data_IF_751691912425
#
_entry.id   IF_751691912425
#
_cell.length_a   1.000
_cell.length_b   1.000
_cell.length_c   1.000
_cell.angle_alpha   90.00
_cell.angle_beta   90.00
_cell.angle_gamma   90.00
#
_symmetry.space_group_name_H-M   'P 1'
#
loop_
_entity.id
_entity.type
_entity.pdbx_description
1 polymer ?
#
# COMPACT_ATOMS: atom_id res chain seq x y z
N UNK A 1 33.79 30.03 -5.51
CA UNK A 1 32.00 30.15 -5.03
C UNK A 1 31.87 28.62 -4.90
N UNK A 2 32.26 27.71 -3.88
CA UNK A 2 31.84 26.60 -3.25
C UNK A 2 30.75 26.53 -3.30
N UNK A 3 30.08 25.93 -4.46
CA UNK A 3 28.40 25.49 -4.12
C UNK A 3 28.60 24.22 -3.90
N UNK A 4 28.16 24.98 -2.33
CA UNK A 4 27.46 23.94 -1.21
C UNK A 4 26.64 22.27 -2.10
N UNK A 5 27.09 21.31 -2.12
CA UNK A 5 26.73 20.14 -2.76
C UNK A 5 25.22 19.79 -1.81
N UNK A 6 24.46 19.85 -1.82
CA UNK A 6 23.44 19.75 -1.16
C UNK A 6 23.19 18.02 -1.40
N UNK A 7 23.42 17.30 -0.06
CA UNK A 7 23.62 15.74 0.12
C UNK A 7 22.03 15.36 -0.17
N UNK A 8 22.02 15.14 -1.15
CA UNK A 8 21.13 14.13 -2.13
C UNK A 8 20.48 12.92 -1.02
N UNK A 9 19.13 13.04 -0.30
CA UNK A 9 18.72 12.59 0.75
C UNK A 9 18.39 11.09 0.19
N UNK A 10 18.87 10.48 1.47
CA UNK A 10 18.64 9.00 0.82
C UNK A 10 17.30 7.85 1.55
N UNK A 11 16.71 7.45 0.21
CA UNK A 11 15.00 7.09 0.89
C UNK A 11 15.14 5.78 0.51
N UNK A 12 14.31 4.63 1.04
CA UNK A 12 14.04 3.28 1.19
C UNK A 12 12.45 3.89 0.40
N UNK A 13 12.47 2.91 -0.70
CA UNK A 13 10.84 2.99 -0.90
C UNK A 13 10.61 2.07 -1.67
N UNK A 14 9.37 1.13 -0.77
CA UNK A 14 8.28 0.14 -0.79
C UNK A 14 6.91 0.18 -1.52
N UNK A 15 6.80 -0.23 -2.64
CA UNK A 15 5.44 0.07 -2.81
C UNK A 15 4.40 -1.88 -3.78
N UNK A 16 3.47 -1.44 -3.62
CA UNK A 16 2.85 -2.35 -4.43
C UNK A 16 2.61 -1.53 -5.96
N UNK A 17 1.81 -2.38 -6.81
CA UNK A 17 1.67 -2.07 -8.23
C UNK A 17 1.21 -0.70 -8.34
N UNK A 18 1.04 0.19 -7.42
CA UNK A 18 0.32 1.42 -7.64
C UNK A 18 1.91 2.58 -7.62
N UNK A 19 2.95 2.28 -7.41
CA UNK A 19 3.99 2.78 -7.53
C UNK A 19 5.07 1.91 -8.28
N UNK A 20 4.41 0.91 -9.39
CA UNK A 20 5.25 0.69 -10.47
C UNK A 20 4.27 0.70 -11.89
N UNK A 21 5.13 0.23 -13.11
CA UNK A 21 4.40 -0.07 -13.82
C UNK A 21 3.20 -0.78 -13.99
N UNK A 22 2.34 -1.12 -14.56
CA UNK A 22 0.88 -1.57 -14.73
C UNK A 22 1.00 -2.26 -15.77
N UNK A 23 0.73 -3.89 -15.67
CA UNK A 23 0.96 -4.37 -17.17
C UNK A 23 0.08 -3.87 -18.20
N UNK A 24 0.35 -3.03 -19.20
CA UNK A 24 -0.10 -3.07 -20.23
C UNK A 24 -1.07 -2.00 -21.26
N UNK A 25 -0.82 -0.77 -20.71
CA UNK A 25 -0.75 0.53 -21.95
C UNK A 25 -0.28 2.03 -21.03
N UNK A 26 0.83 2.39 -20.52
CA UNK A 26 0.92 3.65 -20.16
C UNK A 26 2.34 4.12 -20.44
N UNK A 27 3.18 5.09 -21.69
CA UNK A 27 4.40 4.95 -21.40
C UNK A 27 4.54 6.41 -20.75
N UNK A 28 4.89 6.15 -19.34
CA UNK A 28 5.21 7.34 -18.61
C UNK A 28 6.39 6.56 -17.46
N UNK A 29 7.09 7.34 -17.07
CA UNK A 29 7.16 6.95 -15.38
C UNK A 29 6.78 7.82 -14.53
N UNK A 30 6.45 6.58 -13.83
CA UNK A 30 5.78 6.39 -12.38
C UNK A 30 6.22 7.38 -11.23
N UNK A 31 5.16 7.99 -10.07
CA UNK A 31 6.48 8.52 -8.96
C UNK A 31 7.60 7.69 -8.35
N UNK A 32 7.62 6.66 -8.55
CA UNK A 32 8.79 5.47 -8.22
C UNK A 32 9.60 5.85 -8.94
N UNK A 33 9.39 5.68 -10.08
CA UNK A 33 10.93 5.69 -11.29
C UNK A 33 11.42 7.64 -11.37
N UNK A 34 10.14 8.29 -11.17
CA UNK A 34 10.61 9.89 -11.28
C UNK A 34 11.11 9.83 -9.75
N UNK A 35 11.16 9.81 -8.82
CA UNK A 35 11.62 9.68 -7.03
C UNK A 35 13.40 9.14 -7.29
N UNK A 36 13.39 8.26 -8.21
CA UNK A 36 14.81 7.70 -8.32
C UNK A 36 15.83 8.55 -9.37
N UNK A 37 14.92 9.12 -10.20
CA UNK A 37 15.43 10.23 -11.18
C UNK A 37 16.54 11.77 -10.08
N UNK A 38 15.76 11.77 -9.05
CA UNK A 38 15.92 12.87 -8.10
C UNK A 38 16.44 12.85 -6.86
N UNK A 39 16.32 11.52 -6.32
CA UNK A 39 17.08 11.47 -4.93
C UNK A 39 17.82 9.88 -4.90
N UNK A 40 18.49 9.85 -3.88
CA UNK A 40 19.34 8.30 -3.84
C UNK A 40 18.21 7.10 -3.09
N UNK A 41 17.37 6.43 -4.40
CA UNK A 41 16.66 5.60 -3.41
C UNK A 41 16.91 4.09 -3.50
N UNK A 42 16.84 3.75 -2.57
CA UNK A 42 16.71 1.64 -2.66
C UNK A 42 15.15 1.73 -2.89
N UNK A 43 14.93 0.83 -3.83
CA UNK A 43 13.72 1.07 -4.45
C UNK A 43 13.04 -0.42 -4.38
N UNK A 44 11.89 -0.93 -4.01
CA UNK A 44 11.66 -2.11 -3.71
C UNK A 44 9.80 -1.81 -4.66
N UNK A 45 9.53 -1.92 -6.01
CA UNK A 45 8.72 -1.55 -6.96
C UNK A 45 8.06 -3.03 -7.47
N UNK A 46 6.72 -3.20 -6.26
CA UNK A 46 5.98 -4.48 -6.64
C UNK A 46 6.88 -5.99 -6.22
N UNK A 47 7.75 -5.92 -5.47
CA UNK A 47 8.50 -7.31 -5.33
C UNK A 47 8.01 -8.42 -5.03
N UNK A 48 6.95 -8.46 -4.94
CA UNK A 48 5.37 -10.07 -4.46
C UNK A 48 4.75 -9.98 -5.28
N UNK A 49 3.98 -10.98 -5.90
CA UNK A 49 2.98 -11.15 -6.69
C UNK A 49 1.74 -10.62 -5.82
N UNK A 50 1.79 -10.64 -4.49
CA UNK A 50 0.80 -10.04 -3.61
C UNK A 50 1.90 -9.26 -2.62
N UNK A 51 2.47 -7.89 -3.46
CA UNK A 51 3.37 -7.21 -2.27
C UNK A 51 2.11 -6.42 -1.39
N UNK A 52 2.61 -6.74 -0.24
CA UNK A 52 1.59 -6.50 1.28
C UNK A 52 2.68 -5.66 1.88
N UNK A 53 1.84 -5.13 3.35
CA UNK A 53 2.59 -4.34 4.30
C UNK A 53 3.49 -5.59 5.17
N UNK A 54 2.52 -6.53 5.28
CA UNK A 54 3.57 -7.81 5.81
C UNK A 54 5.01 -8.06 5.40
N UNK A 55 5.19 -8.08 4.24
CA UNK A 55 6.28 -8.34 3.33
C UNK A 55 6.90 -7.19 3.58
N UNK A 56 6.95 -5.88 3.76
CA UNK A 56 7.50 -5.01 3.52
C UNK A 56 7.84 -4.72 5.62
N UNK A 57 7.07 -5.46 6.36
CA UNK A 57 7.72 -5.50 8.22
C UNK A 57 8.87 -6.62 7.38
N UNK A 58 8.76 -7.63 7.26
CA UNK A 58 9.86 -8.49 6.83
C UNK A 58 11.27 -7.86 6.49
N UNK A 59 10.78 -7.07 5.29
CA UNK A 59 11.85 -6.96 4.56
C UNK A 59 12.67 -5.83 5.58
N UNK A 60 12.00 -5.01 5.99
CA UNK A 60 12.63 -3.86 7.39
C UNK A 60 13.58 -4.59 8.79
N UNK A 61 12.96 -5.51 9.32
CA UNK A 61 13.72 -6.38 10.13
C UNK A 61 15.22 -6.37 9.89
N UNK A 62 15.69 -7.09 8.92
CA UNK A 62 16.59 -7.19 8.32
C UNK A 62 17.51 -6.09 7.77
N UNK A 63 17.09 -4.54 8.07
CA UNK A 63 17.65 -3.40 7.22
C UNK A 63 17.93 -2.35 8.61
N UNK A 64 19.35 -1.74 8.55
CA UNK A 64 19.52 -0.47 9.54
C UNK A 64 18.70 0.63 8.88
N UNK A 65 17.31 0.58 9.27
CA UNK A 65 16.84 1.87 8.67
C UNK A 65 17.53 3.16 9.13
N UNK A 66 18.62 3.18 10.43
CA UNK A 66 19.08 5.10 10.32
C UNK A 66 20.25 5.34 9.34
N UNK A 67 20.20 4.45 8.14
CA UNK A 67 21.51 5.01 7.08
C UNK A 67 20.21 5.54 5.79
N UNK A 68 18.72 5.66 6.26
CA UNK A 68 17.56 6.22 5.13
C UNK A 68 17.54 8.00 6.04
N UNK A 69 17.40 8.74 5.01
CA UNK A 69 16.91 10.02 5.80
C UNK A 69 15.21 9.70 5.58
N UNK A 70 14.51 8.97 4.74
CA UNK A 70 13.43 8.77 4.59
C UNK A 70 12.65 7.47 4.52
N UNK A 71 11.71 6.50 4.76
CA UNK A 71 11.14 5.48 4.21
C UNK A 71 9.73 5.80 4.29
N UNK A 72 9.81 5.33 2.63
CA UNK A 72 8.51 5.73 2.17
C UNK A 72 7.93 4.15 1.61
N UNK A 73 6.08 4.16 2.44
CA UNK A 73 6.07 2.95 2.20
C UNK A 73 3.97 3.33 1.51
N UNK A 74 4.36 2.18 0.03
CA UNK A 74 2.42 2.66 -0.20
C UNK A 74 2.20 1.27 -0.63
N UNK A 75 1.64 0.61 0.23
CA UNK A 75 0.80 -0.71 0.39
C UNK A 75 -0.34 -0.95 1.20
N UNK A 76 -1.19 -1.64 1.11
CA UNK A 76 -2.13 -1.82 1.78
C UNK A 76 -3.45 -2.15 0.74
N UNK A 77 -3.61 -1.70 -0.03
CA UNK A 77 -4.72 -2.14 -1.53
C UNK A 77 -4.61 -4.02 -1.24
N UNK A 78 -3.40 -4.42 -1.34
CA UNK A 78 -3.60 -6.38 -1.48
C UNK A 78 -3.82 -6.50 -0.05
N UNK A 79 -3.80 -5.90 0.84
CA UNK A 79 -3.90 -6.47 2.20
C UNK A 79 -5.35 -6.33 2.75
N UNK A 80 -5.73 -5.02 2.32
CA UNK A 80 -7.43 -4.56 2.82
C UNK A 80 -8.38 -5.08 2.08
N UNK A 81 -8.26 -5.70 0.52
CA UNK A 81 -8.87 -5.78 -0.71
C UNK A 81 -9.73 -6.88 -0.19
N UNK A 82 -11.39 -7.14 -0.23
CA UNK A 82 -11.80 -8.27 -0.07
C UNK A 82 -11.56 -9.11 -1.55
N UNK A 83 -11.38 -10.62 -1.47
CA UNK A 83 -11.21 -11.04 -2.48
C UNK A 83 -11.59 -12.60 -1.97
N UNK A 84 -11.37 -13.62 -2.81
CA UNK A 84 -12.15 -15.10 -3.00
C UNK A 84 -10.87 -15.79 -1.32
N UNK A 85 -11.59 -15.86 -0.34
CA UNK A 85 -11.42 -16.53 0.66
C UNK A 85 -10.75 -18.17 0.11
N UNK A 86 -10.93 -18.56 -0.84
CA UNK A 86 -9.75 -19.81 -1.39
C UNK A 86 -8.32 -19.57 -1.41
N UNK A 87 -8.01 -17.86 -2.20
CA UNK A 87 -7.17 -17.42 -3.07
C UNK A 87 -5.95 -17.36 -1.14
N UNK A 88 -7.28 -16.61 -0.76
CA UNK A 88 -5.77 -16.12 1.18
C UNK A 88 -5.28 -17.63 1.36
N UNK A 89 -6.72 -18.39 1.65
CA UNK A 89 -6.10 -19.53 2.54
C UNK A 89 -5.34 -20.27 1.56
N UNK A 90 -5.41 -20.58 0.59
CA UNK A 90 -4.86 -21.80 -0.86
C UNK A 90 -3.39 -21.09 -0.91
N UNK A 91 -3.22 -19.92 -1.13
CA UNK A 91 -1.99 -19.05 -1.84
C UNK A 91 -1.28 -18.47 -0.66
N UNK A 92 -2.27 -16.91 -0.80
CA UNK A 92 -1.35 -15.90 0.14
C UNK A 92 -0.54 -16.26 1.59
N UNK A 93 -1.91 -17.36 2.47
CA UNK A 93 -1.68 -17.39 3.82
C UNK A 93 -0.44 -18.28 3.92
N UNK A 94 0.02 -19.56 3.07
CA UNK A 94 0.74 -20.53 3.06
C UNK A 94 2.19 -19.52 2.07
N UNK A 95 2.30 -19.27 1.19
CA UNK A 95 3.56 -18.23 0.33
C UNK A 95 3.87 -17.81 1.49
N UNK A 96 2.97 -16.91 2.78
CA UNK A 96 3.67 -16.02 3.31
C UNK A 96 3.37 -16.36 5.07
N UNK A 97 3.15 -17.49 5.14
CA UNK A 97 3.30 -18.47 6.63
C UNK A 97 3.94 -17.54 7.90
N UNK A 98 5.49 -17.58 7.70
CA UNK A 98 5.97 -17.24 8.82
C UNK A 98 5.87 -15.60 9.18
N UNK A 99 5.80 -15.12 7.76
CA UNK A 99 5.58 -12.89 8.09
C UNK A 99 3.95 -13.01 8.98
N UNK A 100 2.89 -13.93 8.39
CA UNK A 100 1.86 -14.09 9.13
C UNK A 100 1.61 -14.37 10.62
N UNK A 101 2.66 -15.80 10.69
CA UNK A 101 2.58 -15.84 11.87
C UNK A 101 3.35 -15.57 13.09
N UNK A 102 4.53 -14.56 12.71
CA UNK A 102 5.28 -13.76 13.29
C UNK A 102 4.38 -12.71 14.04
N UNK A 103 3.74 -12.02 13.17
CA UNK A 103 3.11 -10.64 13.09
C UNK A 103 2.04 -10.61 14.03
N UNK A 104 0.94 -11.31 13.73
CA UNK A 104 -0.51 -12.25 14.42
C UNK A 104 -0.42 -13.02 15.50
N UNK A 105 0.36 -14.43 15.19
CA UNK A 105 0.23 -15.35 15.94
C UNK A 105 -0.57 -16.01 15.05
N UNK A 106 -0.24 -17.40 15.16
CA UNK A 106 -0.56 -18.60 13.78
C UNK A 106 -2.23 -18.87 14.20
N UNK A 107 -2.50 -18.85 15.67
CA UNK A 107 -3.74 -19.15 15.90
C UNK A 107 -4.85 -17.67 15.57
N UNK A 108 -4.45 -16.81 15.58
CA UNK A 108 -5.57 -15.57 15.49
C UNK A 108 -5.33 -15.31 13.83
N UNK A 109 -4.17 -15.89 13.15
CA UNK A 109 -4.29 -15.74 12.00
C UNK A 109 -5.18 -16.71 11.31
N UNK A 110 -5.35 -17.97 11.92
CA UNK A 110 -6.04 -19.28 11.31
C UNK A 110 -7.51 -18.71 11.80
N UNK A 111 -7.59 -18.38 13.24
CA UNK A 111 -8.86 -18.44 13.35
C UNK A 111 -9.51 -17.30 12.35
N UNK A 112 -9.15 -16.21 12.45
CA UNK A 112 -9.46 -14.60 11.24
C UNK A 112 -9.88 -15.65 9.47
N UNK A 113 -8.92 -16.15 9.19
CA UNK A 113 -8.73 -16.84 7.90
C UNK A 113 -9.64 -17.53 7.46
N UNK A 114 -10.54 -18.12 8.88
CA UNK A 114 -11.25 -19.04 8.93
C UNK A 114 -12.79 -18.63 8.81
N UNK A 115 -13.48 -17.54 9.12
CA UNK A 115 -14.27 -16.40 8.77
C UNK A 115 -14.29 -16.12 7.51
N UNK A 116 -15.70 -15.62 7.42
CA UNK A 116 -16.00 -14.55 5.98
C UNK A 116 -16.68 -13.56 6.44
N UNK A 117 -16.83 -12.47 5.22
CA UNK A 117 -17.84 -11.13 5.69
C UNK A 117 -18.99 -11.09 4.71
N UNK A 118 -19.79 -12.73 4.75
CA UNK A 118 -21.01 -13.03 4.27
C UNK A 118 -21.66 -12.49 3.10
N UNK A 119 -20.56 -12.53 2.40
CA UNK A 119 -20.63 -11.91 0.74
C UNK A 119 -19.73 -12.50 -0.13
N UNK A 120 -20.40 -13.14 -1.25
CA UNK A 120 -20.16 -14.37 -2.40
C UNK A 120 -19.51 -12.98 -3.00
N UNK A 121 -18.18 -13.23 -4.03
CA UNK A 121 -17.73 -13.08 -5.11
C UNK A 121 -17.62 -14.08 -5.93
N UNK A 122 -17.58 -14.22 -7.01
CA UNK A 122 -17.05 -15.11 -8.60
C UNK A 122 -17.73 -16.35 -8.15
N UNK A 123 -18.56 -16.73 -6.48
CA UNK A 123 -19.17 -17.87 -6.50
C UNK A 123 -18.48 -18.81 -5.57
N UNK A 124 -17.20 -17.98 -4.18
CA UNK A 124 -16.38 -17.82 -3.33
C UNK A 124 -16.99 -16.75 -2.29
N UNK A 125 -16.67 -17.06 -0.82
CA UNK A 125 -16.83 -16.16 0.02
C UNK A 125 -15.62 -15.16 0.07
N UNK A 126 -15.91 -14.04 0.46
CA UNK A 126 -15.08 -13.08 0.76
C UNK A 126 -14.25 -12.69 2.17
N UNK A 127 -12.84 -12.69 2.01
CA UNK A 127 -11.91 -12.41 3.39
C UNK A 127 -11.07 -11.43 2.67
N UNK A 128 -10.29 -10.19 3.76
CA UNK A 128 -9.15 -9.85 3.23
C UNK A 128 -8.01 -10.42 4.02
N UNK A 129 -6.79 -9.65 4.12
CA UNK A 129 -5.55 -10.26 4.77
C UNK A 129 -5.76 -10.63 6.07
N UNK A 130 -6.15 -9.48 7.15
CA UNK A 130 -6.06 -8.93 8.27
C UNK A 130 -7.53 -8.11 8.79
N UNK A 131 -7.86 -8.41 9.95
CA UNK A 131 -8.82 -7.73 10.64
C UNK A 131 -8.49 -6.07 11.19
N UNK A 132 -9.37 -5.32 10.89
CA UNK A 132 -9.00 -3.99 11.68
C UNK A 132 -8.38 -4.29 12.94
N UNK A 133 -9.17 -4.94 13.73
CA UNK A 133 -8.93 -4.39 15.45
C UNK A 133 -7.06 -5.67 14.95
N UNK A 134 -6.31 -6.53 14.52
CA UNK A 134 -5.52 -6.87 14.29
C UNK A 134 -4.35 -5.82 13.58
N UNK A 135 -4.73 -4.72 12.30
CA UNK A 135 -3.87 -4.00 12.07
C UNK A 135 -3.86 -2.58 13.04
N UNK A 136 -4.54 -2.77 14.06
CA UNK A 136 -4.72 -1.73 14.96
C UNK A 136 -3.55 -2.66 16.10
N UNK A 137 -4.06 -3.40 16.60
CA UNK A 137 -3.42 -4.34 17.58
C UNK A 137 -1.68 -4.95 17.26
N UNK A 138 -1.20 -5.03 15.93
CA UNK A 138 -0.24 -6.04 15.71
C UNK A 138 0.79 -5.34 14.58
N UNK A 139 -0.04 -4.43 13.16
CA UNK A 139 0.46 -3.71 12.49
C UNK A 139 1.13 -2.45 12.69
N UNK A 140 0.14 -1.59 13.24
CA UNK A 140 0.04 -0.39 12.98
C UNK A 140 1.44 0.34 13.89
N UNK A 141 1.60 -0.52 15.30
CA UNK A 141 2.52 -0.80 16.72
C UNK A 141 3.97 -0.58 16.04
N UNK A 142 4.05 -1.83 14.80
CA UNK A 142 5.10 -2.04 14.18
C UNK A 142 5.68 -0.88 13.09
N UNK A 143 4.75 -0.19 12.63
CA UNK A 143 4.87 0.83 11.45
C UNK A 143 5.31 1.83 12.41
N UNK A 144 4.82 2.19 13.21
CA UNK A 144 4.73 3.47 14.18
C UNK A 144 6.37 3.19 15.16
N UNK A 145 7.12 2.32 14.63
CA UNK A 145 8.58 1.89 15.42
C UNK A 145 9.80 2.59 13.91
N UNK A 146 9.01 2.45 13.16
CA UNK A 146 9.89 2.83 11.96
C UNK A 146 10.60 4.35 11.77
N UNK A 147 11.29 4.56 11.62
CA UNK A 147 12.02 6.19 11.72
C UNK A 147 11.41 6.78 10.38
N UNK A 148 11.31 7.84 10.81
CA UNK A 148 10.83 8.93 8.79
C UNK A 148 10.22 8.26 8.13
N UNK A 149 8.76 7.31 8.83
CA UNK A 149 7.66 6.93 7.91
C UNK A 149 7.08 7.78 6.96
N UNK A 150 7.01 7.82 5.76
CA UNK A 150 5.95 8.14 5.16
C UNK A 150 5.22 7.47 4.89
N UNK A 151 4.02 7.08 4.99
CA UNK A 151 3.25 6.04 4.53
C UNK A 151 1.81 6.91 3.75
N UNK A 152 1.97 6.02 2.11
CA UNK A 152 1.05 7.12 1.58
C UNK A 152 -0.36 5.56 1.49
N UNK A 153 -1.76 6.34 1.66
CA UNK A 153 -2.84 5.64 1.49
C UNK A 153 -3.62 5.09 0.20
N UNK A 154 -4.19 4.39 0.48
CA UNK A 154 -5.39 4.12 -0.68
C UNK A 154 -6.13 5.61 -1.02
N UNK A 155 -6.75 5.63 -1.94
CA UNK A 155 -8.13 6.43 -2.35
C UNK A 155 -8.83 5.72 -2.63
N UNK A 156 -9.97 6.84 -2.29
CA UNK A 156 -11.44 6.16 -2.16
C UNK A 156 -11.81 5.20 -3.40
N UNK A 157 -12.51 4.26 -3.53
CA UNK A 157 -13.24 3.67 -4.43
C UNK A 157 -14.40 4.58 -5.35
N UNK A 158 -14.37 5.17 -6.17
CA UNK A 158 -15.82 5.54 -6.57
C UNK A 158 -16.84 4.60 -7.30
N UNK A 159 -17.83 4.53 -6.45
CA UNK A 159 -19.17 3.51 -6.90
C UNK A 159 -19.20 3.72 -8.78
N UNK A 160 -19.56 2.46 -9.16
CA UNK A 160 -20.26 2.19 -10.50
C UNK A 160 -18.85 2.53 -11.67
N UNK A 161 -17.63 2.86 -11.29
CA UNK A 161 -16.70 3.20 -12.02
C UNK A 161 -15.39 2.30 -11.85
N UNK A 162 -15.61 1.52 -12.78
CA UNK A 162 -14.13 0.43 -13.03
C UNK A 162 -12.73 1.39 -13.54
N UNK A 163 -13.41 2.48 -13.84
CA UNK A 163 -12.08 2.89 -15.29
C UNK A 163 -11.78 1.62 -16.03
N UNK A 164 -10.32 1.13 -16.28
CA UNK A 164 -9.88 0.28 -17.22
C UNK A 164 -9.62 -0.68 -16.49
N UNK A 165 -10.32 -1.27 -15.28
CA UNK A 165 -10.33 -2.64 -15.09
C UNK A 165 -11.30 -3.40 -15.51
N UNK A 166 -11.10 -4.44 -15.65
CA UNK A 166 -11.83 -5.33 -17.08
C UNK A 166 -12.47 -6.80 -16.02
N UNK A 167 -12.65 -6.05 -14.83
CA UNK A 167 -13.12 -7.68 -14.06
C UNK A 167 -14.22 -6.68 -12.97
N UNK A 168 -15.38 -6.98 -12.64
CA UNK A 168 -16.20 -6.45 -11.52
C UNK A 168 -15.31 -7.44 -10.17
N UNK A 169 -15.59 -6.02 -8.87
CA UNK A 169 -15.12 -6.01 -8.25
C UNK A 169 -15.59 -6.31 -6.95
N UNK A 170 -15.66 -7.35 -5.66
CA UNK A 170 -16.16 -7.72 -4.57
C UNK A 170 -17.22 -6.21 -4.26
N UNK A 171 -18.76 -6.53 -3.86
CA UNK A 171 -19.77 -5.50 -3.32
C UNK A 171 -18.53 -4.75 -2.31
N UNK A 172 -18.21 -5.16 -1.72
CA UNK A 172 -17.32 -4.73 -0.40
C UNK A 172 -16.13 -4.33 -0.08
N UNK A 173 -15.83 -3.86 -1.49
CA UNK A 173 -14.39 -3.44 -2.01
C UNK A 173 -14.31 -2.60 -1.23
N UNK A 174 -15.05 -1.87 -0.77
CA UNK A 174 -15.04 -0.16 -0.15
C UNK A 174 -14.40 -0.30 1.33
N UNK A 175 -13.89 -1.71 1.70
CA UNK A 175 -13.48 -1.79 3.00
C UNK A 175 -12.50 -1.31 3.02
N UNK A 176 -11.49 -0.99 2.41
CA UNK A 176 -10.41 -0.82 2.24
C UNK A 176 -10.06 0.90 2.29
N UNK A 177 -11.14 1.78 2.25
CA UNK A 177 -11.64 3.06 2.81
C UNK A 177 -11.62 2.54 4.48
N UNK A 178 -12.13 2.24 5.53
CA UNK A 178 -12.02 1.71 6.61
C UNK A 178 -10.55 1.41 7.05
N UNK A 179 -9.97 0.83 6.45
CA UNK A 179 -8.62 0.11 6.62
C UNK A 179 -7.56 1.85 6.46
N UNK A 180 -8.28 2.42 5.67
CA UNK A 180 -7.24 3.49 5.18
C UNK A 180 -7.47 4.46 6.22
N UNK A 181 -8.72 4.95 6.48
CA UNK A 181 -8.97 5.86 7.63
C UNK A 181 -8.53 5.48 9.10
N UNK A 182 -8.41 3.80 9.52
CA UNK A 182 -7.72 3.31 10.57
C UNK A 182 -6.08 3.85 10.11
N UNK A 183 -5.48 3.44 9.24
CA UNK A 183 -4.34 4.11 9.12
C UNK A 183 -3.81 5.65 9.42
N UNK A 184 -4.65 6.61 8.76
CA UNK A 184 -4.70 7.87 8.69
C UNK A 184 -4.76 8.27 10.13
N UNK A 185 -5.64 7.77 10.59
CA UNK A 185 -5.61 8.16 12.49
C UNK A 185 -5.05 8.02 13.41
N UNK A 186 -3.88 6.76 12.39
CA UNK A 186 -3.02 5.85 13.94
C UNK A 186 -1.82 6.19 13.86
N UNK A 187 -1.18 6.40 12.33
CA UNK A 187 0.16 6.89 12.05
C UNK A 187 0.26 8.22 12.15
N UNK A 188 -0.65 9.22 12.43
CA UNK A 188 -0.51 10.40 12.57
C UNK A 188 0.30 11.38 11.07
N UNK A 189 -0.46 12.52 10.99
CA UNK A 189 -0.44 13.52 10.30
C UNK A 189 0.52 13.50 9.68
N UNK A 190 2.09 13.91 10.19
CA UNK A 190 3.45 14.02 9.62
C UNK A 190 3.87 12.80 8.99
N UNK A 191 3.45 11.41 9.64
CA UNK A 191 4.04 9.92 8.65
C UNK A 191 2.87 9.51 7.35
N UNK A 192 1.48 10.54 7.36
CA UNK A 192 0.88 10.20 6.00
C UNK A 192 0.97 11.14 5.41
N UNK A 193 0.73 10.48 4.25
CA UNK A 193 0.40 10.92 2.67
C UNK A 193 -1.19 10.80 2.30
N UNK A 194 -2.35 11.53 2.33
CA UNK A 194 -3.76 10.82 2.62
C UNK A 194 -3.62 11.29 1.61
N UNK A 195 -4.42 10.37 0.25
CA UNK A 195 -5.47 9.94 -0.62
C UNK A 195 -6.78 9.98 -0.56
N UNK A 196 -7.18 9.75 0.62
CA UNK A 196 -8.50 9.43 0.75
C UNK A 196 -9.13 11.49 0.72
N UNK A 197 -8.44 12.19 1.06
CA UNK A 197 -9.22 13.45 -0.04
C UNK A 197 -9.93 13.83 -1.11
N UNK A 198 -8.90 12.72 -1.87
CA UNK A 198 -9.34 12.84 -3.22
C UNK A 198 -10.72 12.85 -3.89
N UNK A 199 -11.48 13.76 -4.22
CA UNK A 199 -12.78 14.04 -4.69
C UNK A 199 -12.88 13.09 -5.79
N UNK A 200 -14.25 12.47 -5.86
CA UNK A 200 -14.83 11.39 -7.07
C UNK A 200 -13.84 11.80 -8.28
N UNK A 201 -13.90 13.50 -8.65
CA UNK A 201 -12.98 14.11 -9.72
C UNK A 201 -11.94 14.00 -10.16
N UNK A 202 -11.14 13.67 -9.03
CA UNK A 202 -9.90 13.87 -9.08
C UNK A 202 -9.30 12.36 -8.83
N UNK A 203 -10.33 11.22 -8.35
CA UNK A 203 -9.94 10.01 -8.31
C UNK A 203 -10.45 9.52 -10.11
N UNK A 204 -11.08 9.95 -10.51
CA UNK A 204 -10.98 9.80 -11.81
C UNK A 204 -9.83 10.19 -13.15
N UNK A 205 -9.49 11.22 -12.49
CA UNK A 205 -8.54 12.01 -13.09
C UNK A 205 -7.23 11.56 -12.99
N UNK A 206 -6.99 11.63 -11.44
CA UNK A 206 -5.43 10.87 -11.06
C UNK A 206 -5.92 8.95 -11.13
N UNK A 207 -6.31 8.19 -11.49
CA UNK A 207 -6.41 6.59 -11.52
C UNK A 207 -6.62 6.74 -13.10
N UNK A 208 -6.53 5.39 -13.58
CA UNK A 208 -6.92 4.67 -14.89
C UNK A 208 -7.85 3.83 -14.56
N UNK A 209 -7.67 2.91 -12.90
CA UNK A 209 -9.02 1.84 -12.95
C UNK A 209 -9.38 2.21 -11.68
N UNK A 210 -9.67 2.95 -11.00
CA UNK A 210 -10.18 3.46 -9.74
C UNK A 210 -9.29 3.64 -8.74
N UNK A 211 -8.10 2.98 -8.73
CA UNK A 211 -6.71 2.37 -7.62
C UNK A 211 -5.40 2.78 -8.18
N UNK A 212 -4.93 2.37 -9.41
CA UNK A 212 -4.04 2.67 -9.95
C UNK A 212 -3.40 3.87 -10.30
N UNK A 213 -2.72 4.64 -9.96
CA UNK A 213 -2.33 5.82 -10.72
C UNK A 213 -2.48 6.32 -12.03
N UNK A 214 -2.76 6.97 -12.69
CA UNK A 214 -2.38 7.60 -13.98
C UNK A 214 -0.86 8.50 -13.74
N UNK A 215 -0.89 9.18 -15.11
CA UNK A 215 0.37 9.93 -15.38
C UNK A 215 0.56 11.25 -14.30
N UNK A 216 -0.79 11.93 -14.27
CA UNK A 216 -1.30 13.24 -13.36
C UNK A 216 -1.49 12.41 -12.13
N UNK A 217 -1.94 11.06 -11.42
CA UNK A 217 -1.24 10.73 -9.95
C UNK A 217 -0.07 10.70 -9.52
N UNK A 218 0.77 10.08 -10.41
CA UNK A 218 2.21 10.10 -10.17
C UNK A 218 2.72 11.32 -9.63
N UNK A 219 2.31 12.13 -10.81
CA UNK A 219 3.11 13.46 -10.56
C UNK A 219 2.35 13.99 -9.17
N UNK A 220 1.15 13.58 -9.06
CA UNK A 220 0.37 14.31 -7.92
C UNK A 220 1.31 13.36 -6.43
N UNK A 221 1.20 12.17 -6.49
CA UNK A 221 1.89 11.29 -5.52
C UNK A 221 3.54 12.11 -4.93
N UNK A 222 4.06 11.96 -6.46
CA UNK A 222 5.54 12.66 -6.06
C UNK A 222 5.38 14.00 -5.74
N UNK A 223 4.81 15.05 -6.09
CA UNK A 223 4.98 16.03 -5.58
C UNK A 223 4.40 16.59 -3.80
N UNK A 224 3.57 15.63 -3.30
CA UNK A 224 3.23 15.17 -2.01
C UNK A 224 4.48 14.60 -1.49
N UNK A 225 5.42 13.49 -1.91
CA UNK A 225 6.53 13.02 -1.29
C UNK A 225 7.49 14.36 -1.04
N UNK A 226 7.72 14.83 -2.10
CA UNK A 226 8.54 16.26 -1.86
C UNK A 226 8.03 17.06 -0.87
N UNK A 227 7.06 17.47 -0.95
CA UNK A 227 6.35 18.32 0.57
C UNK A 227 7.02 17.96 1.69
N UNK A 228 7.01 16.65 2.21
CA UNK A 228 7.25 15.58 3.29
C UNK A 228 8.85 15.60 3.29
N UNK A 229 9.14 15.53 2.53
CA UNK A 229 11.09 15.52 2.62
C UNK A 229 11.63 16.72 2.45
N UNK A 230 11.03 17.70 2.08
CA UNK A 230 12.10 19.06 1.79
C UNK A 230 11.46 20.17 2.95
#
# INVERSE_FOLDING_TARGET
MFGLFRKREKILLYTDSRGDNIPGQLDYDHYGVLLSKRYKVEKYLCPEKWTTTLDFLDLVQKKDLNKYDFVILHTGIVDHSPRHQKIANENIYPDKKQIFDKIFGEEIIKGYLSKDFGLEYEGDKTINLYSLDMAERYLIPELNKIPNLIWISSNKIVPNWNGNYWKERPKNIRLIEEYSNLFISKLGGEKVINLMTWSEEEIKKYTFDNMHPNKAGSDYILRQIEKKIN
#
